data_IF_780111066796
#
_entry.id   IF_780111066796
#
_cell.length_a   1.000
_cell.length_b   1.000
_cell.length_c   1.000
_cell.angle_alpha   90.00
_cell.angle_beta   90.00
_cell.angle_gamma   90.00
#
_symmetry.space_group_name_H-M   'P 1'
#
loop_
_entity.id
_entity.type
_entity.pdbx_description
1 polymer ?
#
# COMPACT_ATOMS: atom_id res chain seq x y z
N UNK A 1 -28.39 -4.54 -7.34
CA UNK A 1 -26.54 -5.31 -7.60
C UNK A 1 -26.52 -6.11 -8.11
N UNK A 2 -26.04 -6.38 -9.60
CA UNK A 2 -25.06 -7.26 -10.74
C UNK A 2 -24.72 -7.88 -9.98
N UNK A 3 -24.46 -9.40 -10.76
CA UNK A 3 -23.36 -10.06 -10.60
C UNK A 3 -22.12 -9.93 -10.74
N UNK A 4 -21.68 -8.69 -12.06
CA UNK A 4 -20.79 -8.14 -12.34
C UNK A 4 -20.48 -6.75 -11.09
N UNK A 5 -21.54 -6.35 -10.71
CA UNK A 5 -20.38 -5.04 -9.08
C UNK A 5 -20.36 -6.11 -8.02
N UNK A 6 -21.00 -7.72 -7.81
CA UNK A 6 -20.36 -8.26 -6.69
C UNK A 6 -19.53 -8.63 -7.07
N UNK A 7 -19.11 -9.09 -7.95
CA UNK A 7 -17.72 -9.68 -8.33
C UNK A 7 -16.21 -8.42 -8.49
N UNK A 8 -16.60 -7.28 -8.79
CA UNK A 8 -15.83 -6.33 -9.01
C UNK A 8 -15.60 -5.88 -7.12
N UNK A 9 -16.86 -5.68 -6.60
CA UNK A 9 -16.47 -5.18 -5.27
C UNK A 9 -15.35 -5.78 -4.11
N UNK A 10 -15.65 -7.68 -4.63
CA UNK A 10 -15.40 -8.98 -4.27
C UNK A 10 -13.22 -8.34 -4.24
N UNK A 11 -13.32 -8.20 -5.62
CA UNK A 11 -12.30 -8.52 -6.35
C UNK A 11 -10.88 -7.05 -5.38
N UNK A 12 -11.88 -6.12 -5.18
CA UNK A 12 -11.28 -4.85 -4.88
C UNK A 12 -11.03 -5.10 -3.22
N UNK A 13 -12.03 -5.42 -2.90
CA UNK A 13 -11.89 -6.04 -1.27
C UNK A 13 -10.37 -7.18 -1.14
N UNK A 14 -10.52 -7.90 -1.84
CA UNK A 14 -9.22 -8.72 -1.85
C UNK A 14 -7.45 -8.09 -2.00
N UNK A 15 -7.67 -7.38 -2.95
CA UNK A 15 -6.89 -6.43 -3.24
C UNK A 15 -6.42 -5.27 -2.18
N UNK A 16 -7.27 -4.94 -1.35
CA UNK A 16 -7.26 -4.23 0.00
C UNK A 16 -6.16 -5.26 1.01
N UNK A 17 -6.95 -6.32 1.31
CA UNK A 17 -6.34 -7.07 2.25
C UNK A 17 -4.76 -7.38 2.31
N UNK A 18 -4.82 -7.75 0.32
CA UNK A 18 -3.33 -8.14 0.69
C UNK A 18 -1.96 -7.02 0.16
N UNK A 19 -2.82 -5.59 0.08
CA UNK A 19 -2.46 -4.42 0.25
C UNK A 19 -1.65 -4.01 1.86
N UNK A 20 -2.67 -4.48 2.66
CA UNK A 20 -2.42 -4.32 4.06
C UNK A 20 -1.85 -5.13 4.54
N UNK A 21 -1.75 -6.44 3.83
CA UNK A 21 -0.27 -7.52 4.53
C UNK A 21 0.55 -6.90 4.35
N UNK A 22 0.62 -6.75 2.86
CA UNK A 22 2.39 -6.30 2.24
C UNK A 22 2.74 -4.75 3.18
N UNK A 23 1.98 -3.60 3.54
CA UNK A 23 1.89 -3.11 4.34
C UNK A 23 2.76 -2.75 5.81
N UNK A 24 1.74 -4.29 6.63
CA UNK A 24 2.08 -4.56 7.99
C UNK A 24 3.38 -5.12 7.53
N UNK A 25 3.74 -5.91 6.71
CA UNK A 25 5.34 -6.42 6.30
C UNK A 25 6.50 -5.58 7.13
N UNK A 26 6.26 -4.63 5.91
CA UNK A 26 7.05 -3.59 5.99
C UNK A 26 7.17 -2.55 7.32
N UNK A 27 6.13 -2.48 7.77
CA UNK A 27 5.96 -1.80 9.60
C UNK A 27 6.55 -2.69 10.23
N UNK A 28 6.59 -4.12 9.84
CA UNK A 28 7.43 -5.29 10.82
C UNK A 28 8.42 -5.32 10.56
N UNK A 29 9.36 -5.23 9.32
CA UNK A 29 10.88 -5.49 8.73
C UNK A 29 11.71 -4.07 8.83
N UNK A 30 10.99 -3.15 8.20
CA UNK A 30 11.36 -2.10 7.97
C UNK A 30 12.38 -0.74 9.28
N UNK A 31 11.71 -2.01 10.03
CA UNK A 31 12.50 -0.67 11.16
C UNK A 31 13.62 -1.61 11.86
N UNK A 32 13.42 -2.85 11.56
CA UNK A 32 14.45 -3.58 12.02
C UNK A 32 15.68 -3.38 11.25
N UNK A 33 15.46 -3.48 9.79
CA UNK A 33 16.32 -2.85 8.88
C UNK A 33 16.97 -1.78 9.36
N UNK A 34 16.62 -1.03 9.79
CA UNK A 34 16.94 0.42 10.34
C UNK A 34 18.05 0.24 11.63
N UNK A 35 17.70 -0.58 12.56
CA UNK A 35 18.17 -1.36 13.79
C UNK A 35 19.49 -1.47 13.64
N UNK A 36 19.31 -2.58 12.67
CA UNK A 36 20.69 -3.52 12.52
C UNK A 36 21.96 -2.67 11.82
N UNK A 37 21.60 -1.91 10.93
CA UNK A 37 22.35 -0.56 10.29
C UNK A 37 22.51 0.30 10.81
N UNK A 38 22.43 0.52 12.10
CA UNK A 38 22.72 1.47 13.10
C UNK A 38 22.17 2.90 12.47
N UNK A 39 20.90 2.77 12.26
CA UNK A 39 20.10 4.04 11.64
C UNK A 39 20.85 4.29 10.06
N UNK A 40 21.24 3.80 9.58
CA UNK A 40 21.77 4.11 8.27
C UNK A 40 20.24 3.87 7.11
N UNK A 41 20.10 4.80 6.45
CA UNK A 41 18.89 4.75 5.46
C UNK A 41 18.79 4.24 4.31
N UNK A 42 20.19 3.64 4.04
CA UNK A 42 20.63 3.02 2.36
C UNK A 42 19.65 1.73 2.74
N UNK A 43 20.22 0.56 3.68
CA UNK A 43 19.66 -0.62 3.69
C UNK A 43 18.16 -0.60 3.84
N UNK A 44 17.19 0.28 4.36
CA UNK A 44 16.11 0.29 4.51
C UNK A 44 15.39 1.06 2.76
N UNK A 45 16.71 1.89 2.31
CA UNK A 45 15.69 1.99 1.36
C UNK A 45 15.40 0.83 -0.21
N UNK A 46 16.45 0.11 0.43
CA UNK A 46 16.83 -1.62 -0.59
C UNK A 46 14.94 -2.23 -0.32
N UNK A 47 15.14 -2.40 1.11
CA UNK A 47 13.68 -3.70 1.46
C UNK A 47 12.82 -2.72 1.61
N UNK A 48 12.42 -1.07 0.77
CA UNK A 48 11.55 -0.75 1.26
C UNK A 48 10.96 -0.53 -0.75
N UNK A 49 12.01 -0.49 -1.43
CA UNK A 49 11.95 -0.91 -2.82
C UNK A 49 11.29 -1.70 -3.24
N UNK A 50 11.70 -3.05 -2.57
CA UNK A 50 10.78 -4.16 -2.49
C UNK A 50 9.55 -4.40 -2.47
N UNK A 51 8.77 -3.87 -1.31
CA UNK A 51 7.82 -3.68 -0.53
C UNK A 51 7.09 -3.31 -1.70
N UNK A 52 7.37 -1.43 -2.50
CA UNK A 52 6.52 -0.71 -3.11
C UNK A 52 6.94 -1.38 -4.59
N UNK A 53 7.28 -2.13 -4.95
CA UNK A 53 7.02 -2.78 -6.04
C UNK A 53 6.40 -3.83 -6.32
N UNK A 54 6.12 -4.80 -5.63
CA UNK A 54 5.12 -5.51 -4.40
C UNK A 54 3.30 -5.01 -4.62
N UNK A 55 3.46 -3.80 -4.23
CA UNK A 55 2.58 -2.97 -3.95
C UNK A 55 1.80 -2.32 -5.35
N UNK A 56 2.62 -1.48 -6.34
CA UNK A 56 2.75 -1.29 -7.44
C UNK A 56 2.07 -2.35 -8.36
N UNK A 57 2.37 -3.15 -8.03
CA UNK A 57 1.93 -4.93 -9.09
C UNK A 57 -0.01 -4.98 -8.73
N UNK A 58 -0.06 -4.78 -7.52
CA UNK A 58 -1.58 -4.57 -6.90
C UNK A 58 -2.08 -3.47 -7.81
N UNK A 59 -2.01 -2.15 -8.01
CA UNK A 59 -2.06 -1.31 -8.27
C UNK A 59 -2.57 -1.68 -9.70
N UNK A 60 -1.14 -1.98 -10.39
CA UNK A 60 -1.47 -2.07 -12.15
C UNK A 60 -2.41 -3.25 -12.08
N UNK A 61 -2.96 -4.67 -10.86
CA UNK A 61 -3.94 -5.23 -11.15
C UNK A 61 -5.25 -4.89 -11.09
N UNK A 62 -5.71 -3.76 -10.40
CA UNK A 62 -6.60 -3.40 -10.93
C UNK A 62 -7.06 -2.85 -12.26
N UNK A 63 -6.00 -2.04 -12.71
CA UNK A 63 -5.80 -1.51 -13.99
C UNK A 63 -6.23 -2.85 -15.30
N UNK A 64 -5.30 -3.47 -15.19
CA UNK A 64 -5.72 -4.91 -15.90
C UNK A 64 -6.66 -5.72 -15.78
N UNK A 65 -7.52 -5.86 -15.08
CA UNK A 65 -8.70 -6.64 -14.40
C UNK A 65 -10.16 -5.40 -14.82
N UNK A 66 -10.02 -4.54 -14.67
CA UNK A 66 -11.06 -3.72 -15.26
C UNK A 66 -10.89 -3.85 -16.76
N UNK A 67 -10.06 -3.70 -17.28
CA UNK A 67 -9.68 -3.34 -19.01
C UNK A 67 -9.71 -4.93 -19.87
N UNK A 68 -9.59 -5.81 -18.79
CA UNK A 68 -9.37 -6.96 -19.59
C UNK A 68 -10.90 -7.99 -19.37
N UNK A 69 -11.55 -7.32 -17.93
CA UNK A 69 -12.35 -8.40 -17.58
C UNK A 69 -14.06 -8.09 -17.01
N UNK A 70 -13.63 -6.61 -16.69
CA UNK A 70 -14.72 -6.24 -15.45
C UNK A 70 -15.90 -4.92 -17.06
N UNK A 71 -15.29 -4.17 -17.61
CA UNK A 71 -15.35 -3.21 -18.71
C UNK A 71 -16.77 -4.03 -19.24
N UNK A 72 -15.86 -4.91 -19.88
CA UNK A 72 -16.65 -5.83 -21.41
C UNK A 72 -17.89 -6.33 -20.76
N UNK A 73 -18.04 -6.73 -18.85
CA UNK A 73 -18.56 -7.98 -18.37
C UNK A 73 -19.98 -6.68 -18.11
N UNK A 74 -19.76 -5.52 -17.86
CA UNK A 74 -21.21 -4.63 -17.56
C UNK A 74 -21.21 -4.27 -19.35
N UNK A 75 -20.12 -4.14 -19.99
CA UNK A 75 -21.41 -3.84 -21.18
C UNK A 75 -22.12 -4.85 -22.10
N UNK A 76 -21.79 -6.34 -21.54
CA UNK A 76 -22.99 -7.54 -21.63
C UNK A 76 -23.96 -7.53 -21.01
N UNK A 77 -24.05 -7.18 -19.59
CA UNK A 77 -25.03 -6.78 -18.75
C UNK A 77 -26.00 -5.79 -18.44
N UNK A 78 -25.87 -5.07 -19.74
CA UNK A 78 -26.42 -3.95 -20.72
C UNK A 78 -26.46 -2.93 -19.36
N UNK A 79 -25.62 -2.54 -19.15
CA UNK A 79 -25.10 -1.84 -17.79
C UNK A 79 -25.23 -0.55 -18.30
N UNK A 80 -26.01 0.75 -17.84
CA UNK A 80 -25.97 2.48 -18.47
C UNK A 80 -24.56 3.01 -17.98
N UNK A 81 -23.91 3.73 -19.40
CA UNK A 81 -22.52 4.12 -18.54
C UNK A 81 -21.89 4.96 -17.43
N UNK A 82 -22.80 5.62 -17.02
CA UNK A 82 -23.24 6.01 -15.56
C UNK A 82 -22.86 5.04 -14.33
N UNK A 83 -23.23 3.55 -14.29
CA UNK A 83 -23.38 2.74 -13.71
C UNK A 83 -21.60 2.08 -13.84
N UNK A 84 -21.34 2.16 -15.40
CA UNK A 84 -19.57 1.49 -15.66
C UNK A 84 -19.00 2.31 -14.86
N UNK A 85 -19.04 4.15 -15.37
CA UNK A 85 -18.32 5.18 -14.66
C UNK A 85 -18.20 4.87 -13.06
N UNK A 86 -19.01 5.07 -12.21
CA UNK A 86 -19.42 4.38 -11.25
C UNK A 86 -18.14 3.45 -10.45
N UNK A 87 -18.60 1.98 -11.41
CA UNK A 87 -18.00 1.18 -11.03
C UNK A 87 -16.22 1.40 -11.28
N UNK A 88 -15.90 1.93 -12.43
CA UNK A 88 -14.40 2.37 -12.77
C UNK A 88 -13.69 3.31 -11.45
N UNK A 89 -14.90 4.24 -10.89
CA UNK A 89 -14.24 5.25 -9.95
C UNK A 89 -14.12 4.57 -8.46
N UNK A 90 -14.36 3.49 -8.38
CA UNK A 90 -14.28 2.28 -7.32
C UNK A 90 -12.66 1.89 -7.26
N UNK A 91 -12.76 1.44 -8.22
CA UNK A 91 -11.16 1.30 -8.69
C UNK A 91 -9.92 2.00 -8.42
N UNK A 92 -10.32 3.02 -8.76
CA UNK A 92 -9.76 4.55 -8.95
C UNK A 92 -9.57 5.01 -7.65
N UNK A 93 -10.42 5.11 -6.67
CA UNK A 93 -10.14 5.50 -5.24
C UNK A 93 -9.27 4.39 -4.37
N UNK A 94 -9.47 2.66 -4.92
CA UNK A 94 -8.67 2.03 -4.00
C UNK A 94 -7.47 2.21 -4.19
N UNK A 95 -6.83 2.55 -5.56
CA UNK A 95 -5.61 3.03 -5.75
C UNK A 95 -4.38 4.40 -5.51
N UNK A 96 -5.96 5.18 -5.41
CA UNK A 96 -5.70 6.87 -4.63
C UNK A 96 -5.18 6.22 -2.94
N UNK A 97 -6.22 5.26 -2.15
CA UNK A 97 -5.58 4.42 -1.23
C UNK A 97 -4.79 4.43 -1.17
N UNK A 98 -4.25 3.58 -1.59
CA UNK A 98 -3.09 2.19 -1.79
C UNK A 98 -2.03 3.36 -1.77
N UNK A 99 -1.45 3.75 -2.74
CA UNK A 99 -1.08 5.20 -2.79
C UNK A 99 -0.28 6.14 -1.72
N UNK A 100 -1.68 7.04 -0.97
CA UNK A 100 -1.19 7.64 0.37
C UNK A 100 -1.13 6.67 1.08
N UNK A 101 -1.68 5.36 1.41
CA UNK A 101 -0.89 4.76 2.72
C UNK A 101 0.34 4.04 2.63
N UNK A 102 0.58 3.60 1.55
CA UNK A 102 2.16 3.18 1.14
C UNK A 102 3.15 4.93 1.31
N UNK A 103 2.80 5.45 1.15
CA UNK A 103 3.41 6.69 1.77
C UNK A 103 3.56 6.97 2.96
N UNK A 104 1.98 7.04 3.46
CA UNK A 104 2.57 7.41 4.97
C UNK A 104 2.67 6.10 5.76
N UNK A 105 3.18 5.19 5.15
CA UNK A 105 3.49 3.67 6.02
C UNK A 105 5.13 4.22 5.92
N UNK A 106 5.47 4.58 4.83
CA UNK A 106 7.23 4.99 4.51
C UNK A 106 7.64 6.20 5.40
N UNK A 107 6.48 7.29 5.36
CA UNK A 107 6.84 8.06 6.64
C UNK A 107 7.05 8.12 7.73
N UNK A 108 5.92 7.12 8.10
CA UNK A 108 5.67 6.66 9.67
C UNK A 108 7.10 5.78 10.40
N UNK A 109 7.70 4.85 8.87
CA UNK A 109 8.93 4.18 10.11
C UNK A 109 9.64 5.12 10.06
N UNK A 110 10.49 5.76 9.32
CA UNK A 110 11.20 6.73 9.65
C UNK A 110 10.97 8.30 10.31
N UNK A 111 10.07 8.28 10.69
CA UNK A 111 9.78 9.35 11.93
C UNK A 111 9.84 8.20 13.08
N UNK A 112 9.45 7.08 13.01
CA UNK A 112 9.68 5.86 14.47
C UNK A 112 11.07 5.82 14.57
N UNK A 113 11.61 5.45 13.60
CA UNK A 113 13.23 5.31 13.62
C UNK A 113 14.16 6.86 14.15
N UNK A 114 13.40 7.82 13.80
CA UNK A 114 14.20 9.21 13.74
C UNK A 114 13.99 9.64 15.55
N UNK A 115 12.51 9.40 15.96
CA UNK A 115 12.37 9.62 17.00
C UNK A 115 13.12 8.43 18.65
N UNK A 116 13.52 7.02 17.90
CA UNK A 116 14.69 6.16 18.35
C UNK A 116 16.31 6.55 18.66
N UNK A 117 16.74 7.46 17.63
CA UNK A 117 17.92 7.66 17.55
C UNK A 117 17.86 8.76 18.42
N UNK A 118 17.15 9.94 18.62
CA UNK A 118 16.74 10.83 19.46
C UNK A 118 17.15 10.32 21.03
N UNK A 119 16.06 9.45 21.32
CA UNK A 119 15.95 8.86 22.82
C UNK A 119 17.02 8.36 22.98
N UNK A 120 18.08 7.52 22.07
CA UNK A 120 19.23 6.94 22.67
C UNK A 120 20.39 8.27 22.74
N UNK A 121 20.80 9.44 21.54
CA UNK A 121 21.56 10.53 21.76
C UNK A 121 20.98 11.27 23.58
N UNK A 122 19.94 11.38 24.15
CA UNK A 122 19.23 11.69 25.34
C UNK A 122 19.56 10.83 26.45
N UNK A 123 19.43 9.95 25.68
CA UNK A 123 19.80 8.43 27.41
C UNK A 123 21.41 8.59 27.39
N UNK A 124 22.41 8.52 26.40
CA UNK A 124 24.00 8.99 26.38
C UNK A 124 23.99 10.35 26.84
N UNK A 125 23.79 10.99 26.43
CA UNK A 125 24.02 12.46 27.42
C UNK A 125 23.62 12.40 28.61
N UNK A 126 22.50 11.82 28.77
CA UNK A 126 21.76 11.65 30.35
C UNK A 126 23.00 10.90 31.22
N UNK A 127 23.70 10.09 30.94
CA UNK A 127 24.51 9.37 30.93
C UNK A 127 26.11 10.00 31.43
N UNK A 128 25.95 11.18 31.06
CA UNK A 128 27.56 11.42 31.39
C UNK A 128 28.13 11.99 32.99
N UNK A 129 28.93 10.72 32.99
CA UNK A 129 29.83 10.92 34.84
C UNK A 129 29.12 11.85 35.91
#
# INVERSE_FOLDING_TARGET
MSAVTARWDGFLAQIRDRFSTIMGEAREGCPMVLEQADFDPTPMGVAWGAIEMRAKQLETKIEDTWNDQVEGAFENDGAPPQAVAHERSKGEATRDWMEIERERTRISIYCDAGRRIFERARSDIGRSF
#
